data_IF_099053674936
#
_entry.id   IF_099053674936
#
_cell.length_a   1.000
_cell.length_b   1.000
_cell.length_c   1.000
_cell.angle_alpha   90.00
_cell.angle_beta   90.00
_cell.angle_gamma   90.00
#
_symmetry.space_group_name_H-M   'P 1'
#
loop_
_entity.id
_entity.type
_entity.pdbx_description
1 polymer ?
#
# COMPACT_ATOMS: atom_id res chain seq x y z
N UNK A 1 -2.55 21.45 -44.65
CA UNK A 1 -2.65 22.74 -44.41
C UNK A 1 -3.36 23.00 -42.72
N UNK A 2 -2.44 23.63 -41.76
CA UNK A 2 -2.77 23.66 -40.55
C UNK A 2 -3.85 24.75 -40.16
N UNK A 3 -4.78 24.23 -38.78
CA UNK A 3 -5.18 25.00 -38.06
C UNK A 3 -4.38 25.92 -36.63
N UNK A 4 -4.25 27.28 -36.68
CA UNK A 4 -3.28 28.01 -35.92
C UNK A 4 -4.05 28.12 -34.90
N UNK A 5 -3.47 27.93 -33.27
CA UNK A 5 -4.00 27.93 -32.08
C UNK A 5 -4.17 29.71 -32.12
N UNK A 6 -4.77 30.18 -31.16
CA UNK A 6 -5.44 31.57 -31.04
C UNK A 6 -4.73 31.57 -29.65
N UNK A 7 -2.99 32.69 -29.68
CA UNK A 7 -2.85 33.40 -28.22
C UNK A 7 -3.67 34.87 -28.63
N UNK A 8 -4.08 35.44 -27.56
CA UNK A 8 -4.04 36.57 -26.46
C UNK A 8 -3.23 37.05 -26.36
N UNK A 9 -2.80 38.25 -26.47
CA UNK A 9 -1.36 39.16 -25.98
C UNK A 9 -2.92 40.31 -25.89
N UNK A 10 -2.60 40.78 -24.54
CA UNK A 10 -3.16 42.36 -24.29
C UNK A 10 -1.69 42.92 -23.75
N UNK A 11 -1.22 43.60 -23.95
CA UNK A 11 0.27 44.60 -23.67
C UNK A 11 -0.39 45.40 -22.25
N UNK A 12 0.27 45.76 -21.32
CA UNK A 12 1.02 47.22 -20.77
C UNK A 12 0.22 47.90 -20.67
N UNK A 13 -0.03 48.26 -19.41
CA UNK A 13 0.93 49.45 -18.24
C UNK A 13 0.44 49.53 -17.19
N UNK A 14 1.33 49.96 -16.43
CA UNK A 14 1.51 50.83 -15.17
C UNK A 14 1.08 50.17 -13.82
N UNK A 15 1.81 50.37 -12.89
CA UNK A 15 3.02 51.32 -12.28
C UNK A 15 2.85 51.04 -10.87
N UNK A 16 4.13 51.13 -9.84
CA UNK A 16 4.90 50.46 -9.23
C UNK A 16 4.88 51.21 -7.76
N UNK A 17 4.10 51.17 -7.27
CA UNK A 17 4.41 51.68 -5.74
C UNK A 17 4.37 51.11 -4.36
N UNK A 18 5.57 51.02 -3.36
CA UNK A 18 6.46 50.59 -2.32
C UNK A 18 5.33 51.15 -1.52
N UNK A 19 4.68 49.90 -0.32
CA UNK A 19 4.10 50.13 0.91
C UNK A 19 5.04 49.92 2.08
N UNK A 20 5.76 51.37 2.47
CA UNK A 20 6.61 52.05 3.66
C UNK A 20 5.68 51.07 4.89
N UNK A 21 6.05 50.87 5.66
CA UNK A 21 5.91 50.73 7.63
C UNK A 21 6.03 52.18 8.34
N UNK A 22 5.42 52.36 9.28
CA UNK A 22 5.17 53.94 9.88
C UNK A 22 5.44 53.22 11.14
N UNK A 23 6.54 53.44 11.83
CA UNK A 23 6.72 53.92 13.02
C UNK A 23 6.86 55.16 13.68
N UNK A 24 6.76 55.14 14.93
CA UNK A 24 6.62 56.23 16.20
C UNK A 24 5.52 57.50 16.51
N UNK A 25 5.43 57.30 17.43
CA UNK A 25 5.39 58.34 18.53
C UNK A 25 5.30 58.26 20.57
N UNK A 26 5.37 58.92 21.34
CA UNK A 26 6.17 58.62 22.37
C UNK A 26 6.00 59.04 23.91
N UNK A 27 6.55 58.78 24.75
CA UNK A 27 6.65 59.46 26.37
C UNK A 27 5.41 59.41 26.85
N UNK A 28 5.57 59.32 28.38
CA UNK A 28 6.53 59.20 29.05
C UNK A 28 6.39 59.06 30.72
N UNK A 29 7.11 58.11 31.75
CA UNK A 29 7.25 58.45 33.12
C UNK A 29 8.10 57.27 33.57
N UNK A 30 8.87 57.62 34.50
CA UNK A 30 10.19 57.00 35.26
C UNK A 30 9.83 57.46 36.64
N UNK A 31 9.88 56.50 37.83
CA UNK A 31 9.88 56.40 38.82
C UNK A 31 10.63 55.13 39.62
N UNK A 32 11.76 55.23 39.81
CA UNK A 32 12.42 54.58 40.81
C UNK A 32 12.02 54.21 42.47
N UNK A 33 12.47 52.89 42.46
CA UNK A 33 12.94 52.13 43.68
C UNK A 33 13.37 50.63 43.79
N UNK A 34 14.50 50.69 44.10
CA UNK A 34 15.22 49.65 44.19
C UNK A 34 15.20 49.15 45.96
N UNK A 35 15.75 48.14 46.90
CA UNK A 35 15.49 46.81 47.01
C UNK A 35 15.13 46.27 47.68
N UNK A 36 15.09 44.93 47.85
CA UNK A 36 16.05 44.20 48.22
C UNK A 36 16.50 42.59 47.84
N UNK A 37 17.60 41.96 48.50
CA UNK A 37 18.26 41.39 48.52
C UNK A 37 17.80 39.92 48.22
N UNK A 38 18.59 39.28 47.61
CA UNK A 38 19.11 37.71 47.38
C UNK A 38 20.04 37.14 46.46
N UNK A 39 21.43 37.57 46.98
CA UNK A 39 22.39 36.54 45.80
C UNK A 39 21.83 34.85 45.99
N UNK A 40 21.68 34.32 44.91
CA UNK A 40 21.90 32.85 44.95
C UNK A 40 22.97 32.88 43.33
N UNK A 41 24.56 32.12 43.85
CA UNK A 41 25.20 31.62 43.08
C UNK A 41 24.90 31.01 42.17
N UNK A 42 23.66 30.90 40.50
CA UNK A 42 24.03 30.07 39.78
C UNK A 42 24.74 29.54 38.91
N UNK A 43 25.49 28.60 39.94
CA UNK A 43 27.14 28.20 38.98
C UNK A 43 26.86 27.47 37.80
N UNK A 44 26.75 28.14 36.61
CA UNK A 44 26.12 28.05 35.42
C UNK A 44 27.88 27.21 34.39
N UNK A 45 28.09 26.06 35.71
CA UNK A 45 29.23 24.85 34.88
C UNK A 45 28.45 24.34 33.15
N UNK A 46 28.67 24.16 32.65
CA UNK A 46 28.66 24.02 31.21
C UNK A 46 27.96 22.26 31.72
N UNK A 47 26.95 22.35 31.55
CA UNK A 47 26.15 20.80 31.27
C UNK A 47 26.43 20.15 30.37
N UNK A 48 28.13 19.90 30.35
CA UNK A 48 28.24 19.04 29.27
C UNK A 48 27.93 17.08 29.98
N UNK A 49 26.63 16.87 30.20
CA UNK A 49 26.31 15.57 30.35
C UNK A 49 27.12 14.45 29.63
N UNK A 50 28.45 13.96 29.89
CA UNK A 50 28.85 13.20 29.16
C UNK A 50 27.99 11.88 29.64
N UNK A 51 27.30 11.83 28.79
CA UNK A 51 26.46 10.33 28.67
C UNK A 51 27.37 9.12 29.02
N UNK A 52 27.51 8.76 30.33
CA UNK A 52 28.26 7.67 31.03
C UNK A 52 28.13 6.46 31.09
N UNK A 53 28.00 5.90 29.64
CA UNK A 53 27.78 4.54 29.26
C UNK A 53 27.80 3.17 30.18
N UNK A 54 26.50 3.06 30.45
CA UNK A 54 26.31 2.02 31.55
C UNK A 54 26.80 0.57 30.83
N UNK A 55 27.07 -0.22 31.69
CA UNK A 55 26.89 -1.84 31.27
C UNK A 55 24.96 -2.29 31.36
N UNK A 56 25.34 -3.34 30.29
CA UNK A 56 23.87 -3.73 30.20
C UNK A 56 23.40 -5.03 31.29
N UNK A 57 22.54 -4.86 32.13
CA UNK A 57 22.39 -5.78 33.04
C UNK A 57 22.45 -7.20 32.34
N UNK A 58 22.10 -7.68 31.61
CA UNK A 58 21.51 -8.89 31.13
C UNK A 58 22.65 -9.50 30.51
N UNK A 59 23.79 -8.64 29.85
CA UNK A 59 25.03 -8.90 29.13
C UNK A 59 26.25 -8.50 29.49
N UNK A 60 26.56 -8.49 31.01
CA UNK A 60 27.59 -8.38 31.70
C UNK A 60 28.27 -9.58 32.67
N UNK A 61 28.79 -10.49 31.18
CA UNK A 61 29.41 -11.70 32.48
C UNK A 61 30.22 -11.51 33.05
N UNK A 62 31.05 -12.17 34.43
CA UNK A 62 31.96 -11.70 35.45
C UNK A 62 33.25 -12.10 34.54
N UNK A 63 32.71 -13.72 34.06
CA UNK A 63 33.96 -14.27 33.22
C UNK A 63 34.16 -14.11 31.89
N UNK A 64 33.09 -13.11 30.88
CA UNK A 64 33.31 -12.26 29.98
C UNK A 64 34.76 -11.59 29.38
N UNK A 65 34.90 -12.15 28.58
CA UNK A 65 37.06 -11.75 28.15
C UNK A 65 36.72 -10.78 27.00
N UNK A 66 35.49 -10.46 26.42
CA UNK A 66 35.55 -9.43 25.48
C UNK A 66 34.35 -7.87 26.26
N UNK A 67 35.07 -7.17 25.92
CA UNK A 67 33.97 -5.36 26.28
C UNK A 67 33.77 -5.33 25.01
N UNK A 68 31.94 -5.15 24.66
CA UNK A 68 32.04 -4.63 23.37
C UNK A 68 31.21 -3.51 23.50
N UNK A 69 31.30 -2.31 23.34
CA UNK A 69 31.46 -0.46 23.17
C UNK A 69 30.19 -0.35 21.95
N UNK A 70 28.88 -0.36 22.15
CA UNK A 70 28.43 0.30 21.16
C UNK A 70 28.09 2.22 21.71
N UNK A 71 27.14 2.71 20.63
CA UNK A 71 26.73 3.83 20.83
C UNK A 71 26.49 4.52 22.14
N UNK A 72 25.83 3.83 23.70
CA UNK A 72 25.18 3.89 24.17
C UNK A 72 25.79 3.15 25.62
N UNK A 73 26.04 2.23 25.54
CA UNK A 73 25.96 0.49 26.38
C UNK A 73 27.25 -0.30 26.29
N UNK A 74 27.71 -0.52 27.32
CA UNK A 74 29.02 -1.37 27.09
C UNK A 74 28.46 -3.06 27.35
N UNK A 75 28.61 -4.21 26.23
CA UNK A 75 28.44 -5.50 26.70
C UNK A 75 29.53 -6.23 27.27
N UNK A 76 29.44 -7.12 28.30
CA UNK A 76 30.61 -8.20 28.83
C UNK A 76 30.17 -9.38 28.15
N UNK A 77 31.05 -9.85 27.40
CA UNK A 77 30.32 -11.20 26.55
C UNK A 77 31.82 -12.16 25.98
N UNK A 78 31.52 -13.29 25.88
CA UNK A 78 32.22 -14.77 25.23
C UNK A 78 32.56 -14.14 23.97
N UNK A 79 34.08 -14.55 23.94
CA UNK A 79 34.63 -14.29 22.41
C UNK A 79 33.92 -15.60 21.77
N UNK A 80 34.02 -16.65 22.30
CA UNK A 80 33.44 -18.09 21.26
C UNK A 80 31.88 -17.40 21.14
N UNK A 81 30.71 -16.38 21.43
CA UNK A 81 29.89 -15.99 20.55
C UNK A 81 30.53 -15.09 19.93
N UNK A 82 31.24 -14.49 19.50
CA UNK A 82 32.03 -13.42 18.97
C UNK A 82 32.61 -14.29 16.97
N UNK A 83 33.50 -15.28 17.91
CA UNK A 83 34.44 -15.82 17.05
C UNK A 83 33.33 -16.20 15.36
N UNK A 84 32.24 -15.87 15.54
CA UNK A 84 31.57 -16.22 14.54
C UNK A 84 30.90 -15.05 13.41
N UNK A 85 31.37 -13.85 13.88
CA UNK A 85 31.29 -12.84 13.47
C UNK A 85 33.07 -12.61 12.30
N UNK A 86 32.71 -12.61 11.02
CA UNK A 86 33.95 -12.53 10.67
C UNK A 86 34.74 -11.34 10.74
N UNK A 87 33.92 -9.96 10.93
CA UNK A 87 34.03 -9.16 11.35
C UNK A 87 35.00 -8.15 12.76
N UNK A 88 33.97 -9.03 13.57
CA UNK A 88 34.32 -8.58 15.18
C UNK A 88 35.64 -9.11 15.65
N UNK A 89 36.21 -10.88 14.77
CA UNK A 89 37.19 -11.25 15.00
C UNK A 89 38.32 -10.77 14.64
N UNK A 90 38.14 -9.80 13.55
CA UNK A 90 39.24 -8.78 13.06
C UNK A 90 39.81 -7.73 13.90
N UNK A 91 38.25 -6.89 14.61
CA UNK A 91 38.62 -6.18 15.36
C UNK A 91 39.18 -6.33 17.21
N UNK A 92 39.02 -7.80 17.04
CA UNK A 92 39.11 -8.35 18.75
C UNK A 92 40.95 -8.69 18.49
N UNK A 93 41.30 -8.37 17.04
CA UNK A 93 42.68 -9.30 16.56
C UNK A 93 43.20 -7.85 16.40
N UNK A 94 43.23 -6.22 15.52
CA UNK A 94 43.33 -5.43 15.99
C UNK A 94 43.52 -4.79 17.32
N UNK A 95 42.32 -5.11 18.01
CA UNK A 95 42.58 -4.39 19.52
C UNK A 95 43.70 -5.41 20.31
N UNK A 96 43.88 -6.54 20.58
CA UNK A 96 45.03 -7.00 20.62
C UNK A 96 46.45 -6.90 20.45
N UNK A 97 46.81 -6.31 19.15
CA UNK A 97 48.11 -5.77 18.64
C UNK A 97 48.15 -4.85 18.91
N UNK A 98 47.28 -3.91 19.63
CA UNK A 98 47.46 -2.37 20.17
C UNK A 98 48.00 -2.37 21.66
N UNK A 99 47.31 -3.65 22.17
CA UNK A 99 47.47 -3.64 24.05
C UNK A 99 48.87 -5.02 23.94
N UNK A 100 50.08 -4.35 24.33
CA UNK A 100 51.18 -5.11 24.99
C UNK A 100 50.83 -5.19 26.26
N UNK A 101 50.06 -5.17 27.10
CA UNK A 101 49.93 -5.49 28.55
C UNK A 101 48.98 -4.80 29.14
N UNK A 102 48.00 -5.48 29.83
CA UNK A 102 46.65 -5.17 30.93
C UNK A 102 45.34 -5.33 29.98
N UNK A 103 44.14 -5.33 30.90
CA UNK A 103 44.14 -6.61 31.80
C UNK A 103 43.11 -7.47 31.24
N UNK A 104 42.36 -8.72 31.54
CA UNK A 104 42.05 -9.98 31.18
C UNK A 104 40.56 -9.16 30.49
N UNK A 105 40.11 -8.17 29.42
CA UNK A 105 39.25 -8.17 28.64
C UNK A 105 39.43 -6.71 27.29
N UNK A 106 39.58 -7.36 26.56
CA UNK A 106 39.69 -6.97 25.67
C UNK A 106 38.46 -6.42 25.36
N UNK A 107 39.05 -4.71 24.55
CA UNK A 107 37.48 -3.87 24.61
C UNK A 107 37.91 -3.30 23.00
N UNK A 108 36.51 -3.54 22.39
CA UNK A 108 36.27 -3.42 21.18
C UNK A 108 35.13 -2.70 20.59
N UNK A 109 35.22 -1.14 20.02
CA UNK A 109 33.80 -0.69 19.27
C UNK A 109 33.38 -1.04 17.80
N UNK A 110 31.81 -1.67 18.12
CA UNK A 110 30.65 -1.56 17.51
C UNK A 110 29.75 -0.35 17.42
N UNK A 111 29.97 -0.33 16.02
CA UNK A 111 29.01 0.47 15.14
C UNK A 111 27.25 0.10 15.52
N UNK A 112 26.40 0.76 15.65
CA UNK A 112 25.25 0.41 15.72
C UNK A 112 24.34 0.68 16.95
N UNK A 113 23.17 0.19 17.41
CA UNK A 113 22.09 0.44 18.59
C UNK A 113 22.32 -0.49 19.58
N UNK A 114 22.32 0.24 20.80
CA UNK A 114 22.64 -0.99 21.52
C UNK A 114 21.54 -2.31 21.85
N UNK A 115 19.90 -1.43 21.52
CA UNK A 115 18.94 -2.77 21.71
C UNK A 115 19.74 -3.67 20.62
N UNK A 116 20.35 -3.56 19.34
CA UNK A 116 20.45 -4.52 18.29
C UNK A 116 21.11 -5.34 18.27
N UNK A 117 22.31 -4.97 19.45
CA UNK A 117 23.35 -5.95 20.72
C UNK A 117 22.31 -6.80 20.94
N UNK A 118 21.64 -6.29 21.90
CA UNK A 118 20.87 -6.70 23.16
C UNK A 118 20.47 -7.93 22.73
N UNK A 119 19.55 -7.85 21.56
CA UNK A 119 18.35 -8.52 20.57
C UNK A 119 19.65 -9.26 20.16
N UNK A 120 20.52 -9.16 19.61
CA UNK A 120 21.30 -10.32 18.74
C UNK A 120 21.82 -11.07 20.11
N UNK A 121 22.57 -10.83 20.94
CA UNK A 121 23.27 -11.64 21.93
C UNK A 121 21.65 -12.62 22.66
N UNK A 122 20.31 -12.62 22.92
CA UNK A 122 19.74 -12.79 23.29
C UNK A 122 19.20 -14.12 22.32
N UNK A 123 19.76 -13.87 20.89
CA UNK A 123 19.18 -15.24 20.57
C UNK A 123 20.70 -15.67 20.21
N UNK A 124 22.26 -15.49 20.35
CA UNK A 124 22.94 -16.68 20.19
C UNK A 124 23.37 -16.96 21.03
N UNK A 125 23.11 -16.63 22.66
CA UNK A 125 23.35 -17.40 23.84
C UNK A 125 21.71 -18.44 24.23
N UNK A 126 20.90 -18.29 23.41
CA UNK A 126 20.02 -18.86 23.86
C UNK A 126 20.30 -20.31 23.39
N UNK A 127 19.75 -21.39 24.47
CA UNK A 127 20.61 -23.07 24.19
C UNK A 127 18.86 -23.73 23.44
N UNK A 128 19.60 -24.62 22.47
CA UNK A 128 18.60 -25.25 21.60
C UNK A 128 17.25 -26.60 22.48
N UNK A 129 17.90 -26.78 23.58
CA UNK A 129 17.91 -28.03 24.34
C UNK A 129 16.39 -28.18 24.32
N UNK A 130 15.15 -27.19 24.58
CA UNK A 130 14.15 -27.75 24.20
C UNK A 130 13.04 -27.44 23.00
N UNK A 131 13.52 -27.45 21.74
CA UNK A 131 12.81 -26.93 19.98
C UNK A 131 13.50 -26.06 19.91
N UNK A 132 13.13 -25.18 18.55
CA UNK A 132 13.24 -23.95 18.13
C UNK A 132 13.18 -23.30 18.97
N UNK A 133 13.86 -22.33 19.79
CA UNK A 133 13.21 -21.19 20.21
C UNK A 133 12.50 -19.94 18.97
N UNK A 134 11.80 -19.77 19.55
CA UNK A 134 10.69 -18.41 18.75
C UNK A 134 10.80 -16.50 19.23
N UNK A 135 11.61 -16.23 18.63
CA UNK A 135 11.70 -14.75 18.63
C UNK A 135 10.67 -13.94 18.00
N UNK A 136 10.75 -12.40 18.86
CA UNK A 136 9.87 -11.71 17.90
C UNK A 136 10.45 -11.23 17.07
N UNK A 137 10.03 -10.41 15.90
CA UNK A 137 9.93 -9.92 15.03
C UNK A 137 10.84 -8.77 14.76
N UNK A 138 11.10 -7.99 15.57
CA UNK A 138 11.60 -6.72 16.24
C UNK A 138 13.36 -7.57 16.83
N UNK A 139 13.01 -8.77 17.18
CA UNK A 139 14.65 -9.28 17.62
C UNK A 139 15.05 -9.74 16.36
N UNK A 140 14.61 -10.56 16.03
CA UNK A 140 14.66 -11.32 14.52
C UNK A 140 15.27 -10.17 13.38
N UNK A 141 14.84 -8.75 13.16
CA UNK A 141 15.15 -7.84 12.96
C UNK A 141 16.38 -7.22 13.35
N UNK A 142 16.80 -7.03 14.59
CA UNK A 142 17.85 -6.59 15.31
C UNK A 142 19.04 -7.61 14.94
N UNK A 143 18.95 -8.77 15.27
CA UNK A 143 19.69 -9.88 15.05
C UNK A 143 19.75 -9.91 13.51
N UNK A 144 19.57 -9.44 12.31
CA UNK A 144 19.48 -9.29 10.61
C UNK A 144 20.36 -8.27 10.49
N UNK A 145 20.34 -7.09 11.38
CA UNK A 145 21.12 -6.12 11.12
C UNK A 145 22.54 -6.27 11.45
N UNK A 146 22.66 -6.90 12.78
CA UNK A 146 24.05 -7.23 13.37
C UNK A 146 24.51 -8.31 12.20
N UNK A 147 23.98 -9.43 12.30
CA UNK A 147 24.56 -10.90 11.74
C UNK A 147 24.71 -9.58 10.21
N UNK A 148 24.13 -8.84 9.29
CA UNK A 148 24.60 -8.40 8.12
C UNK A 148 26.10 -7.59 8.16
N UNK A 149 25.85 -6.80 9.64
CA UNK A 149 27.00 -5.45 9.47
C UNK A 149 27.86 -6.06 9.85
N UNK A 150 28.28 -7.35 10.58
CA UNK A 150 29.42 -7.99 11.42
C UNK A 150 29.69 -9.31 10.40
N UNK A 151 29.16 -9.24 9.38
CA UNK A 151 29.91 -10.69 8.62
C UNK A 151 29.56 -12.34 9.34
N UNK A 152 28.02 -11.94 10.02
CA UNK A 152 28.06 -14.03 10.20
C UNK A 152 26.50 -14.28 9.69
N UNK A 153 26.85 -15.10 8.47
CA UNK A 153 26.02 -15.77 7.11
C UNK A 153 25.07 -16.28 7.65
N UNK A 154 25.11 -17.43 8.47
CA UNK A 154 24.42 -18.65 9.25
C UNK A 154 23.33 -18.14 10.16
N UNK A 155 23.50 -16.90 10.79
CA UNK A 155 22.59 -16.20 11.14
C UNK A 155 22.09 -15.11 10.75
N UNK A 156 22.52 -14.32 9.61
CA UNK A 156 21.95 -13.65 8.41
C UNK A 156 20.49 -14.57 7.90
N UNK A 157 21.12 -15.87 7.44
CA UNK A 157 20.21 -16.60 7.04
C UNK A 157 19.02 -17.33 7.68
N UNK A 158 19.29 -17.57 8.74
CA UNK A 158 18.63 -18.02 10.49
C UNK A 158 17.37 -17.09 10.45
N UNK A 159 17.91 -15.63 10.73
CA UNK A 159 17.08 -14.68 10.78
C UNK A 159 16.01 -14.05 9.87
N UNK A 160 16.18 -14.07 8.39
CA UNK A 160 15.74 -14.10 7.24
C UNK A 160 14.31 -15.59 7.41
N UNK A 161 14.84 -16.25 7.16
CA UNK A 161 13.70 -17.95 7.56
C UNK A 161 12.96 -17.52 8.18
N UNK A 162 13.21 -17.51 9.91
CA UNK A 162 12.72 -17.04 10.57
C UNK A 162 11.85 -15.91 10.15
N UNK A 163 12.08 -14.47 9.92
CA UNK A 163 11.31 -13.82 9.56
C UNK A 163 10.29 -13.83 8.31
N UNK A 164 10.54 -14.66 7.41
CA UNK A 164 9.33 -15.03 6.71
C UNK A 164 8.31 -15.56 7.31
N UNK A 165 8.62 -16.29 8.06
CA UNK A 165 7.82 -16.95 9.36
C UNK A 165 6.54 -15.65 9.73
N UNK A 166 6.82 -14.76 9.79
CA UNK A 166 5.81 -13.52 10.65
C UNK A 166 5.29 -12.77 9.40
N UNK A 167 4.56 -11.93 9.45
CA UNK A 167 3.66 -11.32 9.46
C UNK A 167 3.72 -9.66 8.99
N UNK A 168 5.22 -9.13 8.01
CA UNK A 168 5.91 -8.03 8.43
C UNK A 168 5.03 -7.11 7.53
N UNK A 169 4.61 -6.32 7.98
CA UNK A 169 4.09 -4.88 7.02
C UNK A 169 4.73 -4.95 5.38
N UNK A 170 3.95 -4.87 5.04
CA UNK A 170 4.59 -4.64 3.50
C UNK A 170 5.74 -3.17 3.28
N UNK A 171 5.82 -1.86 3.74
CA UNK A 171 6.51 -0.74 3.39
C UNK A 171 7.37 -1.78 4.30
N UNK A 172 7.65 -2.04 5.39
CA UNK A 172 8.88 -2.75 6.43
C UNK A 172 9.34 -3.68 5.47
N UNK A 173 8.93 -4.66 4.96
CA UNK A 173 9.71 -5.29 3.76
C UNK A 173 10.65 -4.65 2.87
N UNK A 174 9.68 -3.69 2.05
CA UNK A 174 10.62 -2.87 1.19
C UNK A 174 11.91 -2.39 1.91
N UNK A 175 11.67 -1.70 3.11
CA UNK A 175 12.72 -0.96 3.94
C UNK A 175 13.96 -1.73 4.53
N UNK A 176 13.58 -3.28 4.88
CA UNK A 176 14.35 -3.84 5.42
C UNK A 176 15.17 -4.64 3.58
N UNK A 177 14.28 -5.11 2.98
CA UNK A 177 14.78 -5.17 1.92
C UNK A 177 16.33 -4.36 1.28
N UNK A 178 15.97 -3.19 1.12
CA UNK A 178 17.05 -2.03 0.64
C UNK A 178 18.04 -1.92 1.93
N UNK A 179 17.40 -1.96 3.24
CA UNK A 179 18.55 -1.97 4.89
C UNK A 179 19.87 -2.67 4.15
N UNK A 180 18.96 -4.14 4.74
CA UNK A 180 19.71 -5.25 4.41
C UNK A 180 20.48 -6.18 3.07
N UNK A 181 19.55 -5.46 2.40
CA UNK A 181 19.77 -6.49 1.29
C UNK A 181 19.23 -7.60 0.71
N UNK A 182 18.18 -7.68 0.87
CA UNK A 182 17.57 -8.92 0.90
C UNK A 182 16.36 -8.88 -0.22
N UNK A 183 17.05 -9.35 -1.51
CA UNK A 183 16.76 -9.47 -2.84
C UNK A 183 15.23 -10.18 -2.75
N UNK A 184 15.42 -11.06 -2.51
CA UNK A 184 13.91 -11.82 -2.33
C UNK A 184 12.68 -11.50 -1.95
N UNK A 185 12.99 -10.65 -1.34
CA UNK A 185 11.34 -9.75 -0.90
C UNK A 185 11.31 -8.52 -1.41
N UNK A 186 12.15 -8.04 -2.38
CA UNK A 186 11.49 -6.70 -3.16
C UNK A 186 10.26 -7.02 -4.07
N UNK A 187 10.86 -8.31 -5.00
CA UNK A 187 9.82 -8.90 -6.06
C UNK A 187 8.45 -8.95 -5.75
N UNK A 188 8.13 -10.13 -4.40
CA UNK A 188 6.94 -10.10 -3.54
C UNK A 188 6.26 -8.96 -3.09
N UNK A 189 6.83 -8.08 -2.41
CA UNK A 189 6.47 -6.58 -1.74
C UNK A 189 6.10 -5.80 -3.12
N UNK A 190 6.98 -5.63 -3.73
CA UNK A 190 6.58 -4.51 -5.37
C UNK A 190 5.38 -5.01 -5.87
N UNK A 191 5.26 -6.53 -6.11
CA UNK A 191 4.14 -7.05 -6.46
C UNK A 191 2.78 -7.01 -5.63
N UNK A 192 3.00 -6.54 -4.81
CA UNK A 192 1.78 -6.68 -3.61
C UNK A 192 1.04 -5.38 -3.74
N UNK A 193 2.03 -4.17 -3.43
CA UNK A 193 2.16 -3.24 -3.70
C UNK A 193 1.25 -2.31 -4.90
N UNK A 194 1.75 -3.31 -6.02
CA UNK A 194 1.26 -2.56 -7.22
C UNK A 194 -0.16 -3.03 -7.65
N UNK A 195 -0.50 -4.62 -6.90
CA UNK A 195 -1.74 -5.20 -7.23
C UNK A 195 -3.06 -4.98 -6.11
N UNK A 196 -2.84 -4.30 -5.14
CA UNK A 196 -3.69 -4.06 -3.84
C UNK A 196 -4.16 -2.67 -4.21
N UNK A 197 -5.59 -2.56 -4.09
CA UNK A 197 -6.82 -1.74 -4.04
C UNK A 197 -6.59 -0.09 -2.93
N UNK A 198 -5.83 0.03 -2.14
CA UNK A 198 -5.09 0.77 -1.16
C UNK A 198 -4.55 1.74 -2.32
N UNK A 199 -4.86 2.99 -2.61
CA UNK A 199 -3.76 4.15 -3.03
C UNK A 199 -2.02 4.03 -2.46
N UNK A 200 -1.71 4.58 -2.94
CA UNK A 200 -0.24 4.71 -2.02
C UNK A 200 -0.41 6.52 -1.29
N UNK A 201 0.15 5.97 0.21
CA UNK A 201 -0.14 7.23 0.85
C UNK A 201 1.38 8.05 0.81
N UNK A 202 1.46 9.33 1.40
CA UNK A 202 2.57 10.07 1.44
C UNK A 202 3.84 9.53 2.17
N UNK A 203 3.15 8.84 3.08
CA UNK A 203 4.42 8.46 4.08
C UNK A 203 4.94 7.27 3.17
N UNK A 204 4.30 6.26 2.77
CA UNK A 204 5.05 5.41 1.31
C UNK A 204 5.43 5.88 0.79
N UNK A 205 5.25 7.28 -0.44
CA UNK A 205 5.90 7.22 -1.18
C UNK A 205 7.14 8.41 -0.76
N UNK A 206 7.11 8.49 0.37
CA UNK A 206 8.44 9.09 1.28
C UNK A 206 9.39 7.81 0.93
N UNK A 207 8.72 7.25 1.48
CA UNK A 207 9.79 5.77 2.00
C UNK A 207 10.30 5.20 0.65
N UNK A 208 9.47 5.19 -0.47
CA UNK A 208 10.09 4.38 -1.95
C UNK A 208 10.95 6.02 -2.58
N UNK A 209 10.53 6.99 -2.60
CA UNK A 209 11.84 8.19 -3.00
C UNK A 209 10.75 8.14 -4.43
N UNK A 210 11.08 9.13 -5.16
CA UNK A 210 10.53 9.93 -6.07
C UNK A 210 10.21 9.01 -7.39
N UNK A 211 11.95 8.13 -7.68
CA UNK A 211 11.68 7.69 -8.85
C UNK A 211 11.15 6.27 -8.75
N UNK A 212 11.60 5.29 -7.99
CA UNK A 212 10.36 4.34 -7.46
C UNK A 212 8.96 4.53 -7.64
N UNK A 213 8.50 5.84 -6.69
CA UNK A 213 6.99 6.05 -6.64
C UNK A 213 6.54 6.47 -7.89
N UNK A 214 7.15 6.88 -8.94
CA UNK A 214 6.77 7.10 -10.22
C UNK A 214 6.51 5.85 -11.69
N UNK A 215 7.23 4.90 -11.51
CA UNK A 215 6.89 3.40 -12.02
C UNK A 215 6.37 2.65 -11.43
N UNK A 216 6.36 2.71 -9.77
CA UNK A 216 5.07 1.79 -8.50
C UNK A 216 3.69 2.65 -9.32
N UNK A 217 3.53 3.69 -9.34
CA UNK A 217 2.68 4.29 -9.98
C UNK A 217 1.97 4.34 -11.35
N UNK A 218 2.87 4.29 -12.54
CA UNK A 218 2.81 3.56 -13.32
C UNK A 218 2.10 1.99 -13.84
N UNK A 219 2.88 1.53 -13.19
CA UNK A 219 2.34 0.00 -13.02
C UNK A 219 1.23 -0.04 -12.28
N UNK A 220 0.95 0.56 -11.15
CA UNK A 220 -0.54 0.69 -10.76
C UNK A 220 -1.32 0.91 -11.50
N UNK A 221 -1.47 2.16 -11.69
CA UNK A 221 -2.54 2.43 -13.36
C UNK A 221 -2.66 1.72 -13.86
N UNK A 222 -1.47 1.11 -14.58
CA UNK A 222 -1.68 0.28 -15.78
C UNK A 222 -2.49 -1.50 -15.30
N UNK A 223 -2.38 -1.57 -14.30
CA UNK A 223 -3.11 -3.01 -13.41
C UNK A 223 -4.24 -2.61 -13.30
N UNK A 224 -4.77 -1.47 -12.47
CA UNK A 224 -5.93 -1.07 -12.27
C UNK A 224 -6.95 -0.86 -13.68
N UNK A 225 -6.23 -0.57 -14.77
CA UNK A 225 -7.22 -0.46 -15.84
C UNK A 225 -7.13 -1.92 -16.51
N UNK A 226 -6.65 -3.14 -16.46
CA UNK A 226 -6.60 -4.04 -16.91
C UNK A 226 -7.68 -4.81 -16.13
N UNK A 227 -7.40 -4.84 -14.60
CA UNK A 227 -8.24 -5.40 -13.76
C UNK A 227 -10.22 -4.29 -14.15
N UNK A 228 -10.25 -3.54 -14.27
CA UNK A 228 -11.75 -2.73 -14.55
C UNK A 228 -11.63 -3.44 -15.89
N UNK A 229 -11.14 -4.08 -17.43
CA UNK A 229 -11.36 -4.51 -18.41
C UNK A 229 -11.65 -5.76 -18.60
N UNK A 230 -11.10 -6.32 -17.27
CA UNK A 230 -11.24 -7.74 -16.95
C UNK A 230 -12.95 -7.72 -16.40
N UNK A 231 -12.98 -6.98 -15.23
CA UNK A 231 -14.55 -6.74 -14.84
C UNK A 231 -15.50 -6.04 -15.95
N UNK A 232 -15.45 -5.13 -17.13
CA UNK A 232 -16.19 -4.96 -17.90
C UNK A 232 -16.86 -6.37 -18.47
N UNK A 233 -15.51 -7.08 -19.02
CA UNK A 233 -15.57 -8.24 -20.21
C UNK A 233 -16.51 -9.37 -19.12
N UNK A 234 -16.49 -9.58 -18.27
CA UNK A 234 -17.12 -10.74 -17.47
C UNK A 234 -18.28 -9.93 -17.11
N UNK A 235 -18.77 -8.73 -17.35
CA UNK A 235 -20.30 -8.13 -17.00
C UNK A 235 -20.93 -8.12 -18.21
N UNK A 236 -20.07 -7.95 -19.40
CA UNK A 236 -20.53 -7.96 -21.26
C UNK A 236 -20.90 -9.57 -21.32
N UNK A 237 -19.97 -10.48 -20.73
CA UNK A 237 -20.89 -11.64 -20.87
C UNK A 237 -21.72 -12.16 -19.98
N UNK A 238 -22.03 -11.87 -18.92
CA UNK A 238 -23.77 -12.07 -18.61
C UNK A 238 -24.38 -11.11 -19.03
N UNK A 239 -24.55 -9.85 -19.17
CA UNK A 239 -25.43 -9.22 -19.99
C UNK A 239 -25.86 -10.13 -21.66
N UNK A 240 -24.97 -10.68 -22.53
CA UNK A 240 -25.11 -11.40 -23.24
C UNK A 240 -25.84 -12.70 -22.91
N UNK A 241 -25.63 -13.41 -22.07
CA UNK A 241 -26.88 -14.28 -21.50
C UNK A 241 -27.92 -14.12 -21.35
N UNK A 242 -28.16 -13.15 -20.74
CA UNK A 242 -29.80 -12.20 -20.36
C UNK A 242 -30.33 -12.04 -21.80
N UNK A 243 -29.65 -12.13 -22.98
CA UNK A 243 -29.98 -11.09 -24.14
C UNK A 243 -30.38 -12.76 -25.23
N UNK A 244 -30.10 -14.05 -24.61
CA UNK A 244 -31.16 -15.37 -25.09
C UNK A 244 -32.58 -15.12 -25.13
N UNK A 245 -33.31 -14.78 -26.27
CA UNK A 245 -34.96 -14.70 -26.35
C UNK A 245 -34.97 -16.01 -26.19
N UNK A 246 -36.01 -16.69 -25.10
CA UNK A 246 -36.78 -17.97 -25.55
C UNK A 246 -37.24 -18.19 -26.47
N UNK A 247 -36.69 -19.31 -27.20
CA UNK A 247 -37.19 -20.31 -28.20
C UNK A 247 -38.94 -19.33 -28.71
N UNK A 248 -38.80 -19.05 -29.94
CA UNK A 248 -39.94 -18.58 -30.70
C UNK A 248 -40.63 -20.15 -31.06
N UNK A 249 -40.53 -20.63 -31.09
CA UNK A 249 -41.50 -22.10 -30.68
C UNK A 249 -42.46 -22.36 -29.78
N UNK A 250 -43.20 -21.68 -29.10
CA UNK A 250 -44.08 -21.58 -28.22
C UNK A 250 -45.02 -21.85 -30.06
N UNK A 251 -45.15 -23.02 -30.09
CA UNK A 251 -46.06 -23.41 -30.96
C UNK A 251 -47.62 -22.91 -30.55
N UNK A 252 -47.98 -21.87 -31.18
CA UNK A 252 -49.59 -21.50 -30.85
C UNK A 252 -50.64 -22.60 -31.01
N UNK A 253 -50.33 -24.09 -30.90
CA UNK A 253 -51.19 -25.15 -31.34
C UNK A 253 -52.16 -25.05 -30.61
N UNK A 254 -52.88 -24.79 -29.24
CA UNK A 254 -53.68 -25.24 -28.30
C UNK A 254 -54.54 -24.39 -27.36
N UNK A 255 -55.00 -23.05 -28.08
CA UNK A 255 -55.89 -22.06 -27.02
C UNK A 255 -56.90 -21.83 -28.36
N UNK A 256 -57.54 -23.04 -28.08
CA UNK A 256 -59.32 -22.86 -28.38
C UNK A 256 -59.83 -21.66 -27.88
N UNK A 257 -59.87 -20.39 -28.28
CA UNK A 257 -60.56 -19.25 -27.74
C UNK A 257 -62.10 -19.38 -27.75
N UNK A 258 -62.46 -19.21 -26.46
CA UNK A 258 -64.41 -19.18 -26.50
C UNK A 258 -64.66 -18.09 -27.47
N UNK A 259 -65.88 -19.23 -28.42
CA UNK A 259 -66.85 -18.45 -29.38
C UNK A 259 -67.54 -17.93 -28.49
N UNK A 260 -67.57 -16.26 -29.27
CA UNK A 260 -68.93 -15.60 -28.42
C UNK A 260 -70.15 -15.88 -28.81
N UNK A 261 -70.94 -16.04 -27.59
CA UNK A 261 -72.84 -15.60 -27.88
C UNK A 261 -73.16 -14.29 -27.99
N UNK A 262 -72.51 -13.04 -28.24
CA UNK A 262 -73.29 -12.29 -28.60
C UNK A 262 -74.76 -12.06 -29.54
N UNK A 263 -75.88 -11.46 -28.73
CA UNK A 263 -77.04 -11.56 -29.58
C UNK A 263 -77.62 -10.35 -30.34
N UNK A 264 -78.00 -10.17 -31.49
CA UNK A 264 -78.73 -8.91 -32.34
C UNK A 264 -79.99 -9.23 -31.64
N UNK A 265 -80.42 -8.29 -31.04
CA UNK A 265 -82.38 -7.73 -30.64
C UNK A 265 -82.24 -6.91 -31.53
N UNK A 266 -83.26 -6.89 -32.20
CA UNK A 266 -84.69 -6.35 -33.05
C UNK A 266 -85.59 -5.72 -32.04
N UNK A 267 -85.69 -4.02 -32.06
CA UNK A 267 -86.63 -3.41 -31.38
C UNK A 267 -88.22 -3.69 -32.26
N UNK A 268 -88.63 -3.73 -31.39
CA UNK A 268 -90.09 -3.09 -31.84
C UNK A 268 -90.42 -1.83 -32.60
N UNK A 269 -89.64 -0.87 -33.04
CA UNK A 269 -89.32 0.51 -33.33
C UNK A 269 -88.11 0.16 -34.88
N UNK A 270 -87.70 -0.98 -34.75
CA UNK A 270 -86.89 -1.28 -36.08
C UNK A 270 -85.35 -1.26 -36.15
N UNK A 271 -84.90 -0.70 -34.71
CA UNK A 271 -83.23 -0.12 -34.46
C UNK A 271 -83.01 -1.88 -34.25
N UNK A 272 -81.62 -1.86 -34.39
CA UNK A 272 -81.11 -3.16 -33.94
C UNK A 272 -79.82 -2.80 -32.59
N UNK A 273 -80.33 -3.44 -31.62
CA UNK A 273 -79.28 -3.45 -30.72
C UNK A 273 -78.50 -4.65 -30.37
N UNK A 274 -77.51 -5.02 -30.13
CA UNK A 274 -76.52 -5.74 -29.91
C UNK A 274 -76.59 -6.07 -28.38
N UNK A 275 -76.67 -7.50 -27.56
CA UNK A 275 -75.93 -7.78 -26.32
C UNK A 275 -74.86 -8.04 -26.61
N UNK A 276 -73.98 -8.09 -25.50
CA UNK A 276 -72.57 -8.59 -26.08
C UNK A 276 -72.26 -9.66 -24.67
N UNK A 277 -71.73 -10.61 -25.19
CA UNK A 277 -71.21 -11.35 -24.38
C UNK A 277 -69.94 -11.22 -23.02
N UNK A 278 -69.85 -11.67 -21.78
CA UNK A 278 -68.81 -11.40 -21.12
C UNK A 278 -67.60 -11.23 -21.83
N UNK A 279 -67.75 -11.64 -22.94
CA UNK A 279 -66.15 -11.54 -23.31
C UNK A 279 -66.31 -10.30 -23.96
N UNK A 280 -66.78 -9.70 -24.87
CA UNK A 280 -66.68 -8.99 -25.61
C UNK A 280 -66.98 -7.67 -24.34
N UNK A 281 -68.14 -7.97 -23.13
CA UNK A 281 -67.57 -6.60 -22.21
C UNK A 281 -66.42 -6.27 -21.93
N UNK A 282 -65.49 -7.12 -21.34
CA UNK A 282 -63.78 -7.02 -20.57
C UNK A 282 -63.12 -6.88 -22.03
N UNK A 283 -63.17 -7.62 -22.95
CA UNK A 283 -61.96 -7.80 -23.42
C UNK A 283 -61.43 -6.30 -24.31
N UNK A 284 -62.17 -5.39 -24.10
CA UNK A 284 -61.90 -4.20 -24.67
C UNK A 284 -60.87 -3.66 -23.71
N UNK A 285 -61.27 -3.23 -22.25
CA UNK A 285 -60.40 -3.17 -21.26
C UNK A 285 -59.08 -3.56 -21.23
N UNK A 286 -59.09 -5.54 -21.35
CA UNK A 286 -58.30 -6.31 -21.03
C UNK A 286 -57.02 -5.67 -22.33
N UNK A 287 -57.80 -5.73 -23.42
CA UNK A 287 -56.72 -5.25 -24.91
C UNK A 287 -56.25 -3.78 -24.38
N UNK A 288 -56.81 -2.58 -24.22
CA UNK A 288 -56.05 -1.68 -23.68
C UNK A 288 -55.14 -2.06 -22.79
N UNK A 289 -55.50 -2.86 -21.27
CA UNK A 289 -54.11 -3.23 -19.96
C UNK A 289 -53.39 -3.39 -20.89
N UNK A 290 -53.62 -5.00 -21.74
CA UNK A 290 -52.09 -5.22 -22.64
C UNK A 290 -51.18 -4.52 -23.66
N UNK A 291 -51.74 -3.40 -24.36
CA UNK A 291 -51.17 -2.71 -25.24
C UNK A 291 -50.22 -1.67 -24.36
N UNK A 292 -51.05 -1.53 -23.08
CA UNK A 292 -50.05 -0.43 -22.11
C UNK A 292 -48.90 -1.20 -21.89
N UNK A 293 -49.57 -2.77 -21.40
CA UNK A 293 -47.90 -3.44 -20.88
C UNK A 293 -46.90 -3.96 -21.90
N UNK A 294 -47.21 -3.97 -22.72
CA UNK A 294 -46.85 -4.63 -24.23
C UNK A 294 -45.82 -3.27 -24.85
N UNK A 295 -46.28 -2.14 -25.03
CA UNK A 295 -45.88 -0.53 -25.00
C UNK A 295 -44.44 -0.53 -24.04
N UNK A 296 -45.04 -0.67 -22.77
CA UNK A 296 -43.79 -0.68 -21.66
C UNK A 296 -42.77 -2.20 -21.18
N UNK A 297 -43.44 -2.97 -22.27
CA UNK A 297 -42.33 -4.08 -22.39
C UNK A 297 -41.32 -3.66 -23.33
N UNK A 298 -41.83 -3.31 -24.71
CA UNK A 298 -40.61 -2.62 -25.87
C UNK A 298 -39.56 -1.56 -25.43
N UNK A 299 -40.51 -0.48 -24.64
CA UNK A 299 -39.61 0.52 -24.05
C UNK A 299 -38.44 -0.01 -23.42
N UNK A 300 -38.65 -1.48 -22.61
CA UNK A 300 -37.63 -1.75 -21.96
C UNK A 300 -36.59 -2.58 -22.72
N UNK A 301 -36.59 -3.09 -23.59
CA UNK A 301 -36.10 -4.16 -24.86
C UNK A 301 -35.34 -2.85 -25.50
N UNK A 302 -35.63 -1.81 -25.83
CA UNK A 302 -34.87 -0.57 -26.91
C UNK A 302 -34.35 0.03 -25.59
N UNK A 303 -34.17 -0.06 -24.82
CA UNK A 303 -33.33 0.42 -23.21
C UNK A 303 -32.25 -0.56 -22.97
N UNK A 304 -32.74 -1.15 -22.97
CA UNK A 304 -31.59 -3.34 -22.73
C UNK A 304 -30.80 -2.49 -24.09
N UNK A 305 -31.48 -2.72 -25.18
CA UNK A 305 -30.21 -2.57 -26.07
C UNK A 305 -29.47 -1.64 -26.39
N UNK A 306 -30.21 -0.51 -26.25
CA UNK A 306 -29.02 0.68 -25.96
C UNK A 306 -27.90 0.99 -24.69
N UNK A 307 -28.31 0.28 -23.63
CA UNK A 307 -27.22 -0.19 -22.59
C UNK A 307 -26.13 -0.76 -22.95
N UNK A 308 -26.34 -1.75 -23.41
CA UNK A 308 -25.81 -2.95 -24.05
C UNK A 308 -24.50 -2.61 -25.13
N UNK A 309 -25.12 -1.52 -26.39
CA UNK A 309 -24.58 -0.89 -27.15
C UNK A 309 -23.13 0.25 -26.54
N UNK A 310 -23.84 0.82 -25.37
CA UNK A 310 -22.94 1.85 -24.99
C UNK A 310 -21.92 1.79 -23.74
N UNK A 311 -22.36 0.30 -23.11
CA UNK A 311 -20.89 -0.35 -22.56
C UNK A 311 -20.28 -1.14 -23.72
N UNK A 312 -20.73 -2.05 -24.63
CA UNK A 312 -19.72 -2.13 -25.60
C UNK A 312 -18.94 -1.61 -25.53
N UNK A 313 -19.24 0.03 -26.18
CA UNK A 313 -18.40 1.60 -26.74
C UNK A 313 -17.46 1.68 -26.10
N UNK A 314 -17.85 1.84 -24.53
CA UNK A 314 -16.77 2.09 -23.49
C UNK A 314 -15.86 0.73 -23.42
N UNK A 315 -16.11 -0.32 -23.48
CA UNK A 315 -15.03 -1.82 -22.93
C UNK A 315 -13.93 -1.50 -24.12
N UNK A 316 -14.67 -1.38 -25.46
CA UNK A 316 -13.43 -1.06 -26.63
C UNK A 316 -12.68 -0.25 -26.29
N UNK A 317 -13.40 1.24 -25.83
CA UNK A 317 -12.41 2.37 -25.45
C UNK A 317 -11.20 1.63 -24.29
N UNK A 318 -11.41 1.74 -23.00
CA UNK A 318 -10.94 0.98 -22.22
C UNK A 318 -10.11 0.33 -22.62
N UNK A 319 -9.93 -1.30 -23.48
CA UNK A 319 -9.28 -2.09 -24.03
C UNK A 319 -8.16 -1.79 -25.00
N UNK A 320 -8.60 -0.62 -25.64
CA UNK A 320 -7.42 0.02 -26.56
C UNK A 320 -6.41 0.33 -26.02
N UNK A 321 -6.44 1.08 -24.72
CA UNK A 321 -5.43 1.12 -24.08
C UNK A 321 -4.77 0.77 -22.74
N UNK A 322 -4.92 -0.31 -22.85
CA UNK A 322 -4.49 -1.50 -21.94
C UNK A 322 -3.27 -2.17 -22.46
N UNK A 323 -2.62 -1.84 -21.85
CA UNK A 323 -0.91 -3.18 -21.93
C UNK A 323 -1.36 -4.42 -21.60
N UNK A 324 -1.04 -5.55 -22.03
CA UNK A 324 -0.96 -7.25 -21.45
C UNK A 324 0.03 -7.32 -20.78
N UNK A 325 0.86 -6.59 -20.82
CA UNK A 325 2.51 -6.98 -19.49
C UNK A 325 1.86 -7.12 -18.54
N UNK A 326 2.14 -8.50 -17.91
CA UNK A 326 0.85 -9.02 -16.27
C UNK A 326 2.08 -7.86 -15.49
N UNK A 327 1.71 -7.72 -14.06
CA UNK A 327 2.43 -6.75 -13.07
C UNK A 327 3.93 -7.81 -12.94
N UNK A 328 3.83 -8.61 -12.91
CA UNK A 328 5.04 -9.02 -13.01
C UNK A 328 5.87 -9.33 -13.79
N UNK A 329 5.84 -9.04 -15.49
CA UNK A 329 6.59 -8.86 -16.49
C UNK A 329 7.29 -7.43 -16.15
N UNK A 330 6.25 -6.71 -16.25
CA UNK A 330 6.79 -5.21 -15.76
C UNK A 330 7.70 -4.88 -14.63
N UNK A 331 7.64 -5.70 -13.60
CA UNK A 331 8.49 -5.70 -12.24
C UNK A 331 9.57 -6.23 -12.58
N UNK A 332 9.63 -7.41 -14.24
CA UNK A 332 10.66 -8.41 -14.23
C UNK A 332 11.92 -7.34 -15.01
N UNK A 333 11.22 -6.64 -15.92
CA UNK A 333 11.92 -5.79 -16.66
C UNK A 333 12.65 -4.21 -16.27
N UNK A 334 12.00 -4.09 -14.83
CA UNK A 334 12.39 -2.93 -13.98
C UNK A 334 13.61 -2.90 -13.49
N UNK A 335 14.29 -1.78 -13.95
CA UNK A 335 15.37 -1.62 -13.95
C UNK A 335 15.91 -1.16 -12.50
N UNK A 336 15.25 -0.98 -11.82
CA UNK A 336 15.31 -0.16 -10.19
C UNK A 336 14.79 -1.15 -9.07
N UNK A 337 14.30 -2.57 -9.60
CA UNK A 337 14.46 -3.56 -8.89
C UNK A 337 16.07 -4.48 -9.01
N UNK A 338 16.20 -4.94 -7.37
CA UNK A 338 17.06 -5.65 -8.02
C UNK A 338 17.13 -7.51 -8.04
N UNK A 339 17.95 -7.87 -8.71
CA UNK A 339 17.56 -9.47 -9.33
C UNK A 339 18.45 -9.92 -8.03
N UNK A 340 17.36 -11.08 -8.14
CA UNK A 340 17.78 -12.14 -6.81
C UNK A 340 19.47 -12.54 -6.90
N UNK A 341 20.25 -12.86 -6.29
CA UNK A 341 21.84 -13.35 -6.32
C UNK A 341 21.30 -14.58 -7.27
N UNK A 342 22.25 -14.97 -8.66
CA UNK A 342 21.86 -16.11 -9.35
C UNK A 342 23.10 -16.98 -8.75
N UNK A 343 22.59 -17.44 -7.04
CA UNK A 343 24.03 -18.12 -6.29
C UNK A 343 23.75 -19.58 -6.72
N UNK A 344 25.07 -19.83 -7.80
CA UNK A 344 24.67 -21.69 -8.46
C UNK A 344 25.69 -22.13 -7.22
#
# INVERSE_FOLDING_TARGET
MPITFSTRNFGSSESVTSIQSPSLNPNPFNVDSSPPDCEKDINMSPIISTLQKSFHPEFNFDDGNIKVETKDQFFRVHEYQLSKFSKMVSLIQEAREIRVSAPNSIKIFCAGESADFYNTFRVIYTPAIHGAPKFEADTLISTLRIATTYDYPELRRFSIQELEKHSIPLMKRIQLSDELLIRDWEKPAFTELCSRTKPISTEEAQILGMKRFVEVARIREAEQRRQSAKYLESTAQTLAKLGETPNPNISSRDLSLPRCDCQIVKSEAGSRSITLCQIHSVAPALLQKFDVVLKRHSRVLEWIVKLKADVSAKQKTILSGVSMTSVENELNTASWIRRPDTTS
#
